data_IF_533355558147
#
_entry.id   IF_533355558147
#
_cell.length_a   1.000
_cell.length_b   1.000
_cell.length_c   1.000
_cell.angle_alpha   90.00
_cell.angle_beta   90.00
_cell.angle_gamma   90.00
#
_symmetry.space_group_name_H-M   'P 1'
#
loop_
_entity.id
_entity.type
_entity.pdbx_description
1 polymer ?
#
# COMPACT_ATOMS: atom_id res chain seq x y z
N UNK A 1 -4.32 0.35 -13.11
CA UNK A 1 -3.35 -0.28 -12.73
C UNK A 1 -3.39 0.28 -11.22
N UNK A 2 -2.62 -1.18 -10.11
CA UNK A 2 -2.35 -1.16 -8.65
C UNK A 2 -3.06 -2.13 -7.94
N UNK A 3 -2.59 -2.84 -6.87
CA UNK A 3 -2.95 -4.21 -6.09
C UNK A 3 -3.70 -3.66 -5.11
N UNK A 4 -4.14 -2.61 -4.60
CA UNK A 4 -4.83 -2.46 -3.75
C UNK A 4 -6.24 -2.12 -3.99
N UNK A 5 -7.03 -1.65 -2.49
CA UNK A 5 -8.59 -2.06 -2.56
C UNK A 5 -9.40 -0.99 -3.52
N UNK A 6 -8.40 0.18 -3.58
CA UNK A 6 -9.01 1.32 -4.76
C UNK A 6 -9.03 0.65 -6.44
N UNK A 7 -8.14 -0.19 -6.80
CA UNK A 7 -8.01 -0.55 -8.06
C UNK A 7 -9.18 -1.89 -8.22
N UNK A 8 -9.36 -2.36 -7.30
CA UNK A 8 -10.61 -3.67 -7.16
C UNK A 8 -11.87 -3.11 -6.93
N UNK A 9 -12.10 -1.73 -6.17
CA UNK A 9 -13.35 -1.38 -6.87
C UNK A 9 -13.46 -0.83 -7.79
N UNK A 10 -12.56 -0.08 -8.41
CA UNK A 10 -12.82 0.90 -10.03
C UNK A 10 -13.26 -0.38 -10.68
N UNK A 11 -12.34 -1.34 -10.68
CA UNK A 11 -12.40 -2.83 -11.69
C UNK A 11 -14.07 -3.11 -11.52
N UNK A 12 -14.51 -3.23 -10.75
CA UNK A 12 -16.05 -3.94 -10.29
C UNK A 12 -16.90 -3.10 -11.15
N UNK A 13 -16.43 -1.25 -10.77
CA UNK A 13 -17.67 -0.28 -10.80
C UNK A 13 -17.47 -0.05 -12.19
N UNK A 14 -16.62 -0.22 -12.77
CA UNK A 14 -16.26 -0.15 -14.29
C UNK A 14 -16.45 -1.12 -15.20
N UNK A 15 -16.39 -2.19 -15.03
CA UNK A 15 -17.05 -3.43 -15.83
C UNK A 15 -18.39 -3.33 -16.63
N UNK A 16 -19.07 -2.85 -15.80
CA UNK A 16 -20.34 -2.59 -16.82
C UNK A 16 -20.57 -2.02 -17.89
N UNK A 17 -19.47 -0.91 -18.30
CA UNK A 17 -19.48 -0.16 -19.12
C UNK A 17 -17.80 0.07 -19.82
N UNK A 18 -17.02 -0.89 -19.64
CA UNK A 18 -16.27 -1.17 -20.21
C UNK A 18 -16.33 -2.53 -21.30
N UNK A 19 -15.72 -2.29 -22.75
CA UNK A 19 -15.88 -3.17 -23.31
C UNK A 19 -15.30 -4.51 -23.10
N UNK A 20 -13.51 -3.87 -22.55
CA UNK A 20 -12.68 -5.13 -22.00
C UNK A 20 -11.70 -4.33 -20.62
N UNK A 21 -11.11 -5.20 -19.53
CA UNK A 21 -10.79 -4.74 -18.26
C UNK A 21 -9.36 -5.22 -18.27
N UNK A 22 -8.25 -5.03 -18.10
CA UNK A 22 -7.38 -5.54 -17.82
C UNK A 22 -6.26 -5.05 -16.77
N UNK A 23 -6.46 -5.75 -15.48
CA UNK A 23 -6.04 -4.98 -14.35
C UNK A 23 -4.14 -5.56 -14.08
N UNK A 24 -3.63 -4.36 -13.89
CA UNK A 24 -2.09 -4.42 -14.07
C UNK A 24 -1.77 -4.17 -12.04
N UNK A 25 -0.73 -5.27 -12.18
CA UNK A 25 -0.13 -5.54 -10.70
C UNK A 25 1.50 -5.53 -10.79
N UNK A 26 2.32 -4.96 -9.63
CA UNK A 26 3.50 -5.43 -9.98
C UNK A 26 3.73 -7.06 -9.39
N UNK A 27 2.72 -7.49 -8.65
CA UNK A 27 3.32 -8.57 -7.53
C UNK A 27 1.65 -9.12 -7.33
N UNK A 28 1.31 -10.25 -7.38
CA UNK A 28 0.04 -11.18 -6.74
C UNK A 28 -0.63 -10.33 -5.98
N UNK A 29 -2.05 -10.42 -6.04
CA UNK A 29 -3.35 -9.53 -5.27
C UNK A 29 -3.22 -9.94 -4.04
N UNK A 30 -2.87 -9.58 -3.09
CA UNK A 30 -2.84 -9.48 -1.68
C UNK A 30 -4.14 -9.63 -1.04
N UNK A 31 -4.90 -10.81 -1.23
CA UNK A 31 -6.31 -11.03 -1.14
C UNK A 31 -5.63 -11.93 0.64
N UNK A 32 -6.90 -11.26 1.66
CA UNK A 32 -6.90 -11.48 2.78
C UNK A 32 -7.69 -11.75 3.61
N UNK A 33 -8.06 -13.25 4.11
CA UNK A 33 -9.12 -13.82 4.74
C UNK A 33 -9.37 -13.16 5.96
N UNK A 34 -10.39 -12.62 6.31
CA UNK A 34 -11.16 -12.86 8.08
C UNK A 34 -12.35 -11.23 7.74
N UNK A 35 -12.44 -11.58 9.19
CA UNK A 35 -14.18 -10.41 8.89
C UNK A 35 -13.91 -9.24 9.07
N UNK A 36 -14.89 -8.09 8.52
CA UNK A 36 -14.25 -6.81 8.35
C UNK A 36 -13.31 -5.95 9.17
N UNK A 37 -13.43 -6.62 10.09
CA UNK A 37 -12.25 -5.89 11.26
C UNK A 37 -10.78 -6.12 11.17
N UNK A 38 -10.48 -6.69 10.22
CA UNK A 38 -8.80 -7.35 10.06
C UNK A 38 -8.00 -5.96 10.01
N UNK A 39 -9.49 -4.82 9.11
CA UNK A 39 -8.19 -3.92 9.31
C UNK A 39 -7.96 -3.10 10.34
N UNK A 40 -8.96 -3.09 11.38
CA UNK A 40 -8.27 -2.65 12.48
C UNK A 40 -7.09 -3.14 13.47
N UNK A 41 -7.33 -4.35 13.45
CA UNK A 41 -6.65 -5.14 14.03
C UNK A 41 -4.96 -5.42 13.33
N UNK A 42 -4.68 -5.25 11.83
CA UNK A 42 -3.68 -5.05 11.12
C UNK A 42 -3.17 -3.99 10.96
N UNK A 43 -4.10 -2.64 11.05
CA UNK A 43 -3.70 -1.56 11.36
C UNK A 43 -2.86 -0.74 12.95
N UNK A 44 -3.24 -1.82 13.42
CA UNK A 44 -2.75 -1.67 15.18
C UNK A 44 -1.95 -2.48 15.48
N UNK A 45 -1.36 -3.63 14.59
CA UNK A 45 -0.07 -4.59 14.86
C UNK A 45 0.75 -3.95 14.10
N UNK A 46 0.57 -3.10 13.02
CA UNK A 46 1.50 -2.12 12.18
C UNK A 46 2.13 -0.52 12.91
N UNK A 47 0.98 -0.37 13.75
CA UNK A 47 1.23 0.90 14.68
C UNK A 47 1.86 0.57 15.77
N UNK A 48 1.91 -0.77 16.35
CA UNK A 48 2.79 -1.40 17.91
C UNK A 48 4.22 -2.03 17.17
N UNK A 49 4.25 -2.37 15.57
CA UNK A 49 5.72 -2.64 14.92
C UNK A 49 6.46 -1.29 14.74
N UNK A 50 5.82 -0.28 14.54
CA UNK A 50 6.50 1.35 13.95
C UNK A 50 6.93 1.48 15.64
N UNK A 51 6.11 1.36 16.79
CA UNK A 51 6.74 1.91 17.93
C UNK A 51 7.70 1.08 18.35
N UNK A 52 7.89 0.09 17.96
CA UNK A 52 9.21 -0.98 18.37
C UNK A 52 10.35 -0.54 17.98
N UNK A 53 10.30 -0.62 16.11
CA UNK A 53 10.59 -0.73 15.03
C UNK A 53 11.97 0.06 14.64
N UNK A 54 12.57 0.01 13.29
CA UNK A 54 13.32 0.60 12.27
C UNK A 54 12.17 1.76 11.74
N UNK A 55 12.56 2.88 11.36
CA UNK A 55 11.46 3.96 11.13
C UNK A 55 10.91 3.42 9.93
N UNK A 56 9.72 3.86 9.84
CA UNK A 56 8.54 2.92 8.89
C UNK A 56 9.20 3.12 7.32
N UNK A 57 8.88 2.64 6.50
CA UNK A 57 9.54 2.52 5.22
C UNK A 57 8.04 4.12 4.85
N UNK A 58 8.04 5.11 4.03
CA UNK A 58 7.25 5.90 4.08
C UNK A 58 5.67 4.43 3.98
N UNK A 59 4.43 5.77 4.44
CA UNK A 59 3.12 5.46 4.62
C UNK A 59 2.27 4.41 3.74
N UNK A 60 3.75 3.43 2.71
CA UNK A 60 2.76 2.91 1.80
C UNK A 60 2.64 1.52 2.41
N UNK A 61 0.77 1.44 3.25
CA UNK A 61 -0.01 0.29 3.22
C UNK A 61 0.33 -0.71 2.58
N UNK A 62 0.74 -2.09 3.29
CA UNK A 62 0.58 -2.99 1.77
C UNK A 62 -0.53 -3.16 1.34
N UNK A 63 -0.33 -3.40 0.19
CA UNK A 63 -1.34 -3.43 -0.85
C UNK A 63 -2.09 -4.28 -0.30
N UNK A 64 -3.44 -4.52 0.64
CA UNK A 64 -4.12 -5.46 1.08
C UNK A 64 -5.88 -5.24 0.48
N UNK A 65 -6.16 -6.49 0.05
CA UNK A 65 -7.69 -6.49 -0.14
C UNK A 65 -8.55 -7.31 0.49
N UNK A 66 -9.64 -7.01 1.49
CA UNK A 66 -9.92 -8.08 2.18
C UNK A 66 -11.15 -9.03 1.04
N UNK A 67 -11.00 -10.38 1.24
CA UNK A 67 -11.73 -11.45 0.68
C UNK A 67 -13.18 -11.38 0.65
N UNK A 68 -13.88 -10.35 0.65
CA UNK A 68 -15.11 -10.06 0.86
C UNK A 68 -15.62 -11.07 -0.59
N UNK A 69 -17.15 -12.23 -0.87
CA UNK A 69 -17.96 -12.18 -1.52
C UNK A 69 -17.86 -11.87 -2.95
N UNK A 70 -17.88 -10.69 -2.68
CA UNK A 70 -18.34 -9.22 -4.15
C UNK A 70 -16.91 -9.78 -5.26
N UNK A 71 -15.71 -9.63 -4.36
CA UNK A 71 -14.31 -9.86 -4.62
C UNK A 71 -13.91 -11.05 -5.14
N UNK A 72 -14.35 -12.63 -4.48
CA UNK A 72 -14.04 -13.68 -5.00
C UNK A 72 -15.08 -13.76 -6.27
N UNK A 73 -15.92 -13.30 -6.42
CA UNK A 73 -16.48 -13.55 -7.67
C UNK A 73 -16.28 -12.98 -8.73
N UNK A 74 -15.48 -11.27 -8.57
CA UNK A 74 -14.74 -10.61 -9.42
C UNK A 74 -13.81 -11.79 -9.96
N UNK A 75 -12.71 -12.69 -9.48
CA UNK A 75 -11.63 -12.97 -10.13
C UNK A 75 -12.72 -14.38 -10.43
N UNK A 76 -13.98 -15.24 -9.90
CA UNK A 76 -14.50 -16.29 -10.60
C UNK A 76 -14.81 -15.68 -12.02
N UNK A 77 -14.82 -14.54 -12.19
CA UNK A 77 -15.85 -14.10 -13.48
C UNK A 77 -14.50 -13.46 -14.38
N UNK A 78 -13.32 -13.54 -13.69
CA UNK A 78 -12.42 -13.57 -15.09
C UNK A 78 -11.96 -11.40 -14.22
N UNK A 79 -12.62 -10.78 -13.80
CA UNK A 79 -12.46 -9.65 -14.07
C UNK A 79 -11.32 -9.22 -13.04
N UNK A 80 -10.73 -9.92 -12.12
CA UNK A 80 -9.75 -9.66 -10.94
C UNK A 80 -8.98 -10.31 -10.78
N UNK A 81 -8.84 -10.81 -12.26
CA UNK A 81 -7.16 -11.31 -12.59
C UNK A 81 -6.55 -10.34 -12.65
N UNK A 82 -5.18 -10.32 -12.36
CA UNK A 82 -3.70 -9.55 -12.76
C UNK A 82 -2.92 -10.29 -13.28
N UNK A 83 -2.50 -9.52 -14.67
CA UNK A 83 -1.43 -10.05 -15.81
C UNK A 83 -0.37 -9.55 -16.30
N UNK A 84 -0.08 -9.37 -14.56
CA UNK A 84 1.50 -8.88 -14.55
C UNK A 84 1.69 -7.01 -14.38
N UNK A 85 2.73 -6.73 -14.58
CA UNK A 85 2.83 -5.20 -15.22
C UNK A 85 3.21 -4.94 -16.27
N UNK A 86 3.05 -3.13 -16.43
CA UNK A 86 3.37 -3.02 -17.73
C UNK A 86 4.64 -2.44 -17.56
N UNK A 87 5.49 -2.20 -18.51
CA UNK A 87 6.69 -1.61 -18.91
C UNK A 87 6.96 -0.88 -19.76
N UNK A 88 6.06 -0.63 -20.88
CA UNK A 88 5.73 0.70 -22.23
C UNK A 88 4.50 1.01 -21.77
N UNK A 89 3.85 1.85 -22.52
CA UNK A 89 3.30 2.83 -22.98
C UNK A 89 3.01 3.52 -23.94
N UNK A 90 2.73 3.24 -25.13
CA UNK A 90 2.30 3.28 -26.53
C UNK A 90 1.17 4.71 -26.34
N UNK A 91 0.53 5.18 -27.80
CA UNK A 91 -0.45 6.24 -27.59
C UNK A 91 -1.96 5.34 -28.16
N UNK A 92 -1.77 4.03 -27.97
CA UNK A 92 -2.90 3.20 -27.78
C UNK A 92 -3.05 2.06 -27.39
N UNK A 93 -1.88 1.48 -26.60
CA UNK A 93 -1.54 0.43 -26.12
C UNK A 93 -0.40 0.47 -24.55
N UNK A 94 -0.75 -0.73 -24.24
CA UNK A 94 0.18 -1.21 -23.72
C UNK A 94 1.01 -2.68 -23.38
N UNK A 95 2.20 -2.28 -22.73
CA UNK A 95 2.53 -3.53 -23.31
C UNK A 95 3.33 -3.92 -21.32
N UNK A 96 2.92 -5.77 -21.68
CA UNK A 96 3.15 -6.30 -20.44
C UNK A 96 4.36 -6.77 -20.42
N UNK A 97 4.72 -6.62 -19.76
CA UNK A 97 6.25 -7.66 -19.65
C UNK A 97 6.57 -8.23 -18.19
N UNK A 98 6.97 -9.57 -18.17
CA UNK A 98 7.64 -10.44 -17.34
C UNK A 98 8.72 -9.80 -16.42
N UNK A 99 9.39 -8.91 -16.83
CA UNK A 99 10.71 -8.27 -16.00
C UNK A 99 10.19 -6.92 -16.06
N UNK A 100 8.97 -6.59 -15.55
CA UNK A 100 8.24 -5.43 -15.02
C UNK A 100 7.48 -6.11 -13.71
N UNK A 101 7.47 -7.34 -13.44
CA UNK A 101 7.44 -7.68 -12.03
C UNK A 101 8.27 -7.83 -11.26
N UNK A 102 7.46 -7.20 -10.12
CA UNK A 102 8.97 -6.94 -9.13
C UNK A 102 8.82 -8.49 -8.15
N UNK A 103 9.59 -8.10 -7.86
CA UNK A 103 9.84 -9.77 -6.50
C UNK A 103 9.03 -9.39 -5.25
N UNK A 104 8.92 -10.90 -5.37
CA UNK A 104 7.85 -11.31 -4.27
C UNK A 104 8.45 -10.36 -2.75
N UNK A 105 7.36 -10.30 -1.81
CA UNK A 105 8.16 -9.58 -0.24
C UNK A 105 8.97 -10.30 0.24
N UNK A 106 8.93 -11.83 0.15
CA UNK A 106 10.23 -12.86 0.48
C UNK A 106 11.12 -12.97 0.44
N UNK A 107 11.53 -12.56 -0.93
CA UNK A 107 12.92 -12.60 -1.57
C UNK A 107 12.59 -13.78 -2.73
N UNK A 108 11.55 -14.52 -2.76
CA UNK A 108 11.50 -15.49 -3.43
C UNK A 108 11.55 -15.05 -5.05
N UNK A 109 11.82 -15.24 -6.14
CA UNK A 109 11.35 -14.64 -7.51
C UNK A 109 10.18 -15.42 -8.11
N UNK A 110 9.72 -16.11 -7.18
CA UNK A 110 8.22 -16.76 -7.95
C UNK A 110 7.25 -16.48 -7.30
N UNK A 111 6.06 -16.42 -7.94
CA UNK A 111 4.82 -16.48 -7.73
C UNK A 111 4.22 -16.59 -6.50
N UNK A 112 4.54 -17.68 -6.00
CA UNK A 112 4.05 -18.43 -4.79
C UNK A 112 3.90 -17.26 -3.74
N UNK A 113 2.82 -17.24 -3.28
CA UNK A 113 2.44 -16.63 -2.06
C UNK A 113 2.47 -17.31 -1.09
N UNK A 114 3.83 -17.14 -0.18
CA UNK A 114 3.98 -17.86 0.94
C UNK A 114 3.61 -16.49 2.20
N UNK A 115 3.23 -17.05 3.24
CA UNK A 115 2.71 -16.25 4.25
C UNK A 115 1.32 -15.74 4.36
N UNK A 116 0.42 -16.38 5.30
CA UNK A 116 -0.57 -15.94 5.58
C UNK A 116 -1.60 -15.59 4.89
N UNK A 117 -2.18 -16.38 3.94
CA UNK A 117 -3.25 -17.49 3.63
C UNK A 117 -3.48 -15.92 1.96
N UNK A 118 -2.95 -16.12 1.02
CA UNK A 118 -4.05 -15.78 -0.16
C UNK A 118 -4.96 -16.82 -0.35
N UNK A 119 -6.41 -16.07 0.29
CA UNK A 119 -7.38 -16.60 0.17
C UNK A 119 -8.19 -16.83 -1.17
N UNK A 120 -7.23 -16.16 -2.57
CA UNK A 120 -7.80 -16.35 -3.76
C UNK A 120 -6.69 -16.65 -5.04
N UNK A 121 -6.32 -17.40 -4.91
CA UNK A 121 -5.20 -17.67 -5.93
C UNK A 121 -5.00 -17.72 -7.29
N UNK A 122 -6.54 -17.44 -7.72
CA UNK A 122 -6.92 -17.53 -9.32
C UNK A 122 -6.82 -15.86 -9.66
N UNK A 123 -6.61 -14.96 -8.73
CA UNK A 123 -6.70 -13.53 -8.89
C UNK A 123 -5.33 -13.22 -9.57
N UNK A 124 -4.53 -14.18 -10.05
CA UNK A 124 -2.89 -13.83 -10.49
C UNK A 124 -2.89 -14.80 -11.68
N UNK A 125 -2.70 -14.38 -12.98
CA UNK A 125 -2.09 -15.34 -13.70
C UNK A 125 -1.43 -14.08 -15.24
N UNK A 126 -0.24 -13.92 -14.56
CA UNK A 126 0.59 -12.60 -15.38
C UNK A 126 1.27 -13.23 -16.61
N UNK A 127 1.12 -12.88 -17.96
CA UNK A 127 1.49 -13.11 -19.24
C UNK A 127 3.10 -13.57 -18.94
N UNK A 128 3.23 -14.87 -19.31
CA UNK A 128 4.56 -15.39 -19.51
C UNK A 128 5.63 -14.76 -20.74
N UNK A 129 4.90 -13.98 -21.60
CA UNK A 129 6.01 -13.20 -22.67
C UNK A 129 5.46 -11.88 -22.43
N UNK A 130 6.19 -10.86 -23.61
CA UNK A 130 5.81 -9.26 -23.59
C UNK A 130 4.45 -9.66 -24.37
N UNK A 131 3.55 -8.74 -23.99
CA UNK A 131 2.10 -9.01 -24.63
C UNK A 131 1.96 -7.26 -25.04
N UNK A 132 1.55 -7.03 -26.06
CA UNK A 132 0.70 -5.60 -26.13
C UNK A 132 -0.76 -5.63 -25.98
N UNK A 133 -1.26 -5.10 -25.13
CA UNK A 133 -2.76 -4.82 -24.89
C UNK A 133 -3.19 -3.34 -25.35
N UNK A 134 -3.96 -3.31 -26.44
CA UNK A 134 -4.84 -1.94 -26.81
C UNK A 134 -5.77 -1.63 -25.48
N UNK A 135 -5.50 -0.16 -25.01
CA UNK A 135 -5.93 0.34 -24.62
C UNK A 135 -6.26 2.15 -25.15
N UNK A 136 -7.84 2.31 -24.45
CA UNK A 136 -8.59 3.61 -24.73
C UNK A 136 -8.06 4.15 -23.52
N UNK A 137 -7.97 3.85 -22.22
CA UNK A 137 -7.83 4.74 -21.37
C UNK A 137 -6.64 4.00 -20.26
N UNK A 138 -5.64 4.38 -19.32
CA UNK A 138 -5.40 3.40 -18.10
C UNK A 138 -5.61 4.52 -16.78
N UNK A 139 -6.49 3.49 -15.87
CA UNK A 139 -6.49 4.19 -14.66
C UNK A 139 -5.89 3.79 -13.47
N UNK A 140 -4.88 4.67 -12.75
CA UNK A 140 -4.05 4.80 -11.74
C UNK A 140 -4.53 4.63 -10.68
N UNK A 141 -4.58 3.61 -9.86
CA UNK A 141 -4.85 3.62 -8.28
C UNK A 141 -3.33 3.05 -7.25
N UNK A 142 -2.43 3.77 -8.06
CA UNK A 142 -1.00 3.37 -7.26
C UNK A 142 -0.73 3.91 -5.77
N UNK A 143 -1.97 4.09 -5.31
CA UNK A 143 -1.90 4.67 -3.93
C UNK A 143 -1.55 6.09 -3.78
N UNK A 144 -1.24 6.72 -2.88
CA UNK A 144 -0.87 8.07 -2.19
C UNK A 144 0.47 8.22 -1.42
N UNK A 145 1.32 9.02 -1.48
CA UNK A 145 1.94 9.99 -0.50
C UNK A 145 1.82 10.65 0.84
N UNK A 146 2.50 10.63 1.55
CA UNK A 146 2.31 11.60 1.86
C UNK A 146 2.68 12.61 1.99
N UNK A 147 2.04 13.85 1.69
CA UNK A 147 2.79 15.08 1.71
C UNK A 147 3.42 15.87 2.50
N UNK A 148 4.39 15.15 2.62
CA UNK A 148 5.30 16.27 4.33
C UNK A 148 6.54 17.00 3.84
N UNK A 149 6.65 17.33 2.51
CA UNK A 149 7.86 18.18 1.70
C UNK A 149 7.83 19.49 2.70
N UNK A 150 7.17 20.04 3.20
CA UNK A 150 7.22 21.11 3.77
C UNK A 150 8.11 21.01 5.17
N UNK A 151 8.14 19.81 5.55
CA UNK A 151 8.56 19.47 7.26
C UNK A 151 9.95 18.85 6.80
N UNK A 152 10.48 18.81 4.93
CA UNK A 152 12.21 18.18 5.09
C UNK A 152 13.13 19.46 5.99
N UNK A 153 12.73 20.54 6.29
CA UNK A 153 13.86 21.35 6.94
C UNK A 153 14.09 20.86 8.21
N UNK A 154 13.16 20.04 8.65
CA UNK A 154 13.32 19.54 9.99
C UNK A 154 14.13 18.18 9.91
N UNK A 155 14.53 17.59 9.15
CA UNK A 155 15.33 16.15 8.65
C UNK A 155 14.59 15.18 9.54
N UNK A 156 13.25 14.89 9.52
CA UNK A 156 12.59 13.79 10.19
C UNK A 156 12.42 12.46 9.70
N UNK A 157 13.56 12.67 8.49
CA UNK A 157 13.13 11.01 8.23
C UNK A 157 14.39 10.67 8.44
N UNK A 158 14.02 9.06 8.64
CA UNK A 158 15.49 8.20 9.24
C UNK A 158 15.47 7.21 8.20
N UNK A 159 17.04 6.91 8.10
CA UNK A 159 17.21 6.06 6.93
C UNK A 159 16.57 4.51 7.69
N UNK A 160 16.26 3.60 6.88
CA UNK A 160 16.40 2.22 7.17
C UNK A 160 17.13 1.73 6.96
N UNK A 161 18.09 0.57 7.52
CA UNK A 161 19.40 -0.50 7.25
C UNK A 161 18.48 -1.65 6.02
N UNK A 162 17.08 -1.91 6.64
CA UNK A 162 16.52 -2.39 6.00
C UNK A 162 15.57 -1.97 4.81
N UNK A 163 16.41 -2.32 3.65
CA UNK A 163 15.34 -2.26 2.74
C UNK A 163 14.20 -2.39 2.96
N UNK A 164 12.85 -1.83 1.69
CA UNK A 164 11.52 -2.49 2.11
C UNK A 164 11.38 -3.53 1.87
N UNK A 165 10.91 -4.61 2.25
CA UNK A 165 10.66 -5.80 1.78
C UNK A 165 10.10 -5.96 0.66
N UNK A 166 11.11 -6.55 -0.17
CA UNK A 166 10.86 -6.71 -1.89
C UNK A 166 11.38 -5.40 -2.54
N UNK A 167 12.27 -4.60 -2.10
CA UNK A 167 13.27 -3.43 -2.92
C UNK A 167 14.45 -3.89 -2.35
N UNK A 168 15.63 -3.96 -3.67
CA UNK A 168 17.04 -4.39 -3.57
C UNK A 168 17.76 -2.99 -3.04
N UNK A 169 18.67 -3.38 -1.90
CA UNK A 169 19.41 -2.43 -1.90
C UNK A 169 20.14 -1.58 -2.38
N UNK A 170 20.32 0.26 -2.26
CA UNK A 170 20.26 0.15 -3.43
C UNK A 170 19.25 1.10 -4.45
N UNK A 171 17.92 0.53 -4.07
CA UNK A 171 16.48 1.66 -4.72
C UNK A 171 16.60 2.47 -4.29
N UNK A 172 15.22 3.68 -5.27
CA UNK A 172 15.26 4.80 -4.70
C UNK A 172 15.37 5.24 -3.20
N UNK A 173 15.85 6.40 -3.37
CA UNK A 173 15.87 6.78 -1.44
C UNK A 173 15.01 7.17 -1.14
N UNK A 174 13.96 7.19 -1.72
CA UNK A 174 12.48 7.95 -1.31
C UNK A 174 11.65 6.89 -0.96
N UNK A 175 12.03 5.54 -0.97
CA UNK A 175 11.67 4.14 -0.55
C UNK A 175 12.35 3.62 1.11
N UNK A 176 13.30 4.54 1.16
CA UNK A 176 14.17 3.97 2.54
C UNK A 176 14.14 4.57 3.99
N UNK A 177 13.06 6.07 3.94
CA UNK A 177 13.45 7.26 5.09
C UNK A 177 12.03 7.27 5.27
N UNK A 178 11.54 6.93 6.52
CA UNK A 178 10.07 7.36 7.00
C UNK A 178 10.46 8.21 8.22
N UNK A 179 9.34 8.69 8.86
CA UNK A 179 9.47 9.92 10.35
C UNK A 179 9.40 8.65 11.21
N UNK A 180 9.93 8.22 12.06
CA UNK A 180 9.74 7.41 13.54
C UNK A 180 8.66 8.05 14.21
N UNK A 181 7.57 7.28 14.69
CA UNK A 181 6.24 7.66 15.61
C UNK A 181 6.60 7.23 16.66
N UNK A 182 6.52 7.86 17.78
CA UNK A 182 5.90 7.70 19.22
C UNK A 182 4.41 7.84 19.52
N UNK A 183 3.80 6.20 19.53
CA UNK A 183 2.70 6.10 19.05
C UNK A 183 2.07 6.62 18.03
N UNK A 184 0.17 6.89 18.44
CA UNK A 184 0.07 7.39 16.61
C UNK A 184 0.08 9.10 16.12
N UNK A 185 0.64 9.85 16.80
CA UNK A 185 1.05 11.28 16.73
C UNK A 185 2.34 11.87 16.99
N UNK A 186 3.12 11.24 18.00
CA UNK A 186 4.49 11.45 18.51
C UNK A 186 5.45 11.22 17.29
N UNK A 187 6.33 12.72 17.35
CA UNK A 187 7.73 12.26 16.03
C UNK A 187 8.25 12.72 17.14
N UNK A 188 9.18 11.35 17.29
CA UNK A 188 10.42 10.67 18.04
C UNK A 188 11.65 11.94 17.68
N UNK A 189 11.89 12.28 16.69
CA UNK A 189 12.82 13.18 16.20
C UNK A 189 12.67 14.90 17.37
N UNK A 190 11.33 15.14 17.42
CA UNK A 190 10.84 16.46 17.62
C UNK A 190 9.13 16.25 18.22
N UNK A 191 9.79 16.04 19.72
CA UNK A 191 8.16 15.81 20.60
C UNK A 191 7.45 17.19 20.65
N UNK A 192 7.79 17.85 20.18
CA UNK A 192 6.91 18.98 19.74
C UNK A 192 6.04 19.20 18.47
N UNK A 193 6.27 18.44 17.94
CA UNK A 193 5.45 18.08 16.56
C UNK A 193 4.70 16.39 16.59
N UNK A 194 3.19 16.80 16.17
CA UNK A 194 2.23 16.02 16.15
C UNK A 194 2.27 15.62 14.61
N UNK A 195 1.99 14.09 14.30
CA UNK A 195 1.24 14.32 12.82
C UNK A 195 -0.24 13.34 13.11
N UNK A 196 -0.99 13.67 12.27
CA UNK A 196 -2.42 13.13 12.29
C UNK A 196 -2.30 12.76 11.12
N UNK A 197 -3.17 11.72 11.09
CA UNK A 197 -3.37 11.31 9.68
C UNK A 197 -2.19 10.34 8.81
N UNK A 198 -0.74 10.26 9.47
CA UNK A 198 0.43 9.70 8.99
C UNK A 198 0.37 8.12 9.60
N UNK A 199 0.59 7.51 7.90
CA UNK A 199 0.80 6.08 8.44
C UNK A 199 -0.02 4.87 8.38
N UNK A 200 -0.48 4.21 9.31
CA UNK A 200 -1.65 3.39 9.58
C UNK A 200 -3.03 4.20 9.59
N UNK A 201 -2.66 5.60 10.09
CA UNK A 201 -3.75 6.20 10.50
C UNK A 201 -4.06 7.54 9.19
N UNK A 202 -3.54 7.11 7.91
CA UNK A 202 -4.08 7.64 6.93
C UNK A 202 -5.70 6.84 6.27
N UNK A 203 -6.53 7.13 7.24
CA UNK A 203 -8.14 7.03 7.10
C UNK A 203 -8.94 7.60 7.47
N UNK A 204 -10.31 8.18 7.41
CA UNK A 204 -11.10 9.22 8.07
C UNK A 204 -11.04 8.30 9.34
N UNK A 205 -11.33 7.20 10.13
CA UNK A 205 -11.16 6.67 11.25
C UNK A 205 -10.09 6.57 12.15
N UNK A 206 -8.92 6.83 11.32
CA UNK A 206 -7.57 6.33 11.37
C UNK A 206 -7.47 7.74 12.23
N UNK A 207 -7.54 8.97 11.31
CA UNK A 207 -7.19 10.69 11.49
C UNK A 207 -8.27 10.91 12.26
N UNK A 208 -9.22 10.72 12.88
CA UNK A 208 -10.31 11.23 13.96
C UNK A 208 -9.75 10.42 15.34
N UNK A 209 -9.25 9.38 15.51
CA UNK A 209 -8.62 8.45 16.55
C UNK A 209 -7.13 9.64 16.71
N UNK A 210 -6.36 9.41 15.91
CA UNK A 210 -5.22 10.08 16.21
C UNK A 210 -5.12 11.95 16.39
N UNK A 211 -6.46 12.07 15.60
CA UNK A 211 -6.86 13.66 16.87
C UNK A 211 -6.73 13.79 17.89
N UNK A 212 -7.67 12.88 17.82
CA UNK A 212 -8.08 13.09 19.60
C UNK A 212 -6.80 12.37 20.41
N UNK A 213 -6.21 11.53 20.19
CA UNK A 213 -5.10 11.47 21.06
C UNK A 213 -3.48 12.68 20.84
N UNK A 214 -3.60 13.33 19.85
CA UNK A 214 -2.78 14.62 19.43
C UNK A 214 -3.53 15.97 20.38
N UNK A 215 -4.70 15.95 20.48
CA UNK A 215 -5.68 16.91 21.73
C UNK A 215 -5.01 16.54 22.96
N UNK A 216 -4.80 15.36 23.26
CA UNK A 216 -4.89 14.83 24.79
C UNK A 216 -3.03 15.28 24.87
N UNK A 217 -2.38 14.93 23.88
CA UNK A 217 -1.29 15.25 24.41
C UNK A 217 -0.59 16.48 24.33
N UNK A 218 -1.54 17.60 23.66
CA UNK A 218 -1.34 19.10 23.60
C UNK A 218 -1.66 19.59 25.11
N UNK A 219 -2.83 19.18 25.57
CA UNK A 219 -3.40 19.35 26.87
C UNK A 219 -2.60 19.19 27.59
N UNK A 220 -1.92 17.83 28.00
CA UNK A 220 -1.33 17.71 29.04
C UNK A 220 0.07 18.21 29.12
N UNK A 221 0.79 18.51 28.22
CA UNK A 221 1.91 19.51 28.31
C UNK A 221 1.91 20.79 28.37
N UNK A 222 0.44 21.57 28.17
CA UNK A 222 0.01 22.67 28.49
C UNK A 222 -0.57 22.57 29.78
N UNK A 223 -0.54 21.83 30.73
CA UNK A 223 -1.01 21.84 32.28
C UNK A 223 0.30 21.33 32.63
N UNK A 224 1.50 21.16 32.23
CA UNK A 224 2.93 20.81 32.85
C UNK A 224 4.35 21.54 32.55
N UNK A 225 3.24 23.00 31.92
CA UNK A 225 4.15 24.27 31.92
C UNK A 225 3.78 25.36 32.80
N UNK A 226 2.58 25.55 33.77
CA UNK A 226 2.25 26.26 34.33
C UNK A 226 1.93 25.97 35.57
#
# INVERSE_FOLDING_TARGET
VGGGLTAVQMILEIAPYAASLTWATRRPPNFIAGPDDIWGAALERAAGARAAGPAPIGAARPAAVPALQRYVDGVERGLLVSRGMIDLIDEHAVRFSPTAIGPHPDGSGSAAVTGGGMAVPDSWDPYSEPTWVDVDAIVWSTGFRAALTHLEPLRLRERTNAGPVGVPAGGDPRYESGIRMEGRTGVAKDPRLLLVGYGPDASTLGAARAGGEAARRIWRRLRHQG
#
